data_IF_192291573708
#
_entry.id   IF_192291573708
#
_cell.length_a   1.000
_cell.length_b   1.000
_cell.length_c   1.000
_cell.angle_alpha   90.00
_cell.angle_beta   90.00
_cell.angle_gamma   90.00
#
_symmetry.space_group_name_H-M   'P 1'
#
loop_
_entity.id
_entity.type
_entity.pdbx_description
1 polymer ?
#
# COMPACT_ATOMS: atom_id res chain seq x y z
N UNK A 1 -31.97 27.06 -14.64
CA UNK A 1 -31.94 26.25 -12.87
C UNK A 1 -32.31 25.09 -13.56
N UNK A 2 -30.79 24.22 -13.35
CA UNK A 2 -31.58 22.98 -13.98
C UNK A 2 -31.78 21.80 -12.41
N UNK A 3 -32.95 21.29 -12.81
CA UNK A 3 -33.75 20.49 -12.09
C UNK A 3 -33.32 19.08 -12.06
N UNK A 4 -32.51 18.89 -11.06
CA UNK A 4 -32.00 17.92 -10.64
C UNK A 4 -33.38 16.87 -10.51
N UNK A 5 -33.93 15.54 -11.72
CA UNK A 5 -34.85 14.96 -11.03
C UNK A 5 -34.70 13.95 -9.80
N UNK A 6 -35.03 14.36 -8.71
CA UNK A 6 -35.74 13.11 -7.58
C UNK A 6 -36.37 12.51 -8.63
N UNK A 7 -35.26 11.01 -7.83
CA UNK A 7 -35.90 9.58 -8.35
C UNK A 7 -36.34 9.09 -7.23
N UNK A 8 -37.83 8.82 -7.22
CA UNK A 8 -38.50 8.34 -5.87
C UNK A 8 -38.35 6.74 -6.05
N UNK A 9 -36.69 6.22 -5.79
CA UNK A 9 -37.11 5.00 -5.48
C UNK A 9 -37.58 4.24 -4.17
N UNK A 10 -37.96 3.21 -3.94
CA UNK A 10 -39.03 2.76 -3.11
C UNK A 10 -37.48 1.79 -2.05
N UNK A 11 -37.95 2.09 -0.71
CA UNK A 11 -36.85 1.39 0.41
C UNK A 11 -36.07 0.08 0.07
N UNK A 12 -36.88 -0.58 -0.59
CA UNK A 12 -36.37 -1.81 -0.94
C UNK A 12 -35.16 -1.75 -2.58
N UNK A 13 -35.65 -0.82 -3.13
CA UNK A 13 -35.11 -0.56 -4.35
C UNK A 13 -33.41 0.09 -3.81
N UNK A 14 -33.85 0.76 -2.69
CA UNK A 14 -32.27 1.51 -2.15
C UNK A 14 -31.43 0.55 -1.06
N UNK A 15 -32.09 -0.15 -0.59
CA UNK A 15 -31.47 -1.29 0.23
C UNK A 15 -30.40 -2.24 -0.82
N UNK A 16 -30.92 -2.32 -1.94
CA UNK A 16 -30.50 -3.08 -2.93
C UNK A 16 -29.32 -2.55 -3.54
N UNK A 17 -29.43 -1.19 -3.56
CA UNK A 17 -28.72 -0.41 -4.70
C UNK A 17 -27.18 -0.16 -3.50
N UNK A 18 -27.70 0.11 -1.98
CA UNK A 18 -26.45 0.52 -1.06
C UNK A 18 -25.55 -1.16 -0.86
N UNK A 19 -26.50 -2.23 -0.93
CA UNK A 19 -25.85 -3.82 -1.09
C UNK A 19 -24.81 -3.58 -2.03
N UNK A 20 -25.30 -3.33 -3.28
CA UNK A 20 -24.41 -3.55 -4.48
C UNK A 20 -23.65 -2.68 -3.83
N UNK A 21 -23.10 -1.30 -4.14
CA UNK A 21 -22.00 -0.45 -3.94
C UNK A 21 -21.46 -0.79 -3.00
N UNK A 22 -21.70 -1.35 -1.56
CA UNK A 22 -20.63 -2.19 -0.45
C UNK A 22 -19.82 -3.44 -0.91
N UNK A 23 -20.78 -4.16 -1.31
CA UNK A 23 -20.11 -5.72 -2.39
C UNK A 23 -19.14 -4.98 -3.55
N UNK A 24 -19.25 -3.77 -3.94
CA UNK A 24 -18.49 -3.71 -4.78
C UNK A 24 -17.04 -3.13 -4.59
N UNK A 25 -17.61 -2.30 -3.39
CA UNK A 25 -15.98 -1.62 -2.62
C UNK A 25 -15.71 -2.28 -1.87
N UNK A 26 -16.04 -3.39 -1.35
CA UNK A 26 -14.83 -4.62 -0.79
C UNK A 26 -14.28 -5.52 -1.82
N UNK A 27 -14.91 -5.54 -3.06
CA UNK A 27 -13.75 -6.21 -4.16
C UNK A 27 -12.81 -5.20 -4.32
N UNK A 28 -13.24 -3.77 -5.14
CA UNK A 28 -12.25 -3.30 -5.37
C UNK A 28 -11.12 -3.01 -4.07
N UNK A 29 -11.00 -2.96 -2.62
CA UNK A 29 -10.62 -3.06 -1.88
C UNK A 29 -9.62 -3.95 -1.82
N UNK A 30 -10.04 -5.23 -1.67
CA UNK A 30 -8.96 -6.42 -1.83
C UNK A 30 -8.51 -6.44 -3.51
N UNK A 31 -8.63 -5.83 -4.20
CA UNK A 31 -7.70 -5.69 -5.79
C UNK A 31 -6.53 -4.74 -5.11
N UNK A 32 -6.81 -3.52 -4.86
CA UNK A 32 -5.96 -2.55 -4.33
C UNK A 32 -5.09 -3.09 -3.25
N UNK A 33 -5.22 -3.92 -2.71
CA UNK A 33 -4.32 -4.10 -1.28
C UNK A 33 -3.52 -5.08 -1.90
N UNK A 34 -3.73 -5.94 -2.84
CA UNK A 34 -3.04 -6.81 -3.69
C UNK A 34 -2.32 -6.10 -4.65
N UNK A 35 -2.85 -5.22 -5.41
CA UNK A 35 -1.60 -4.11 -6.51
C UNK A 35 -1.17 -3.67 -5.46
N UNK A 36 -1.18 -2.98 -4.53
CA UNK A 36 -0.11 -2.20 -2.99
C UNK A 36 1.19 -3.23 -2.90
N UNK A 37 0.80 -4.34 -2.10
CA UNK A 37 1.15 -5.20 -1.76
C UNK A 37 2.47 -5.46 -2.96
N UNK A 38 1.91 -5.67 -4.48
CA UNK A 38 3.11 -6.48 -5.27
C UNK A 38 3.90 -5.15 -5.67
N UNK A 39 3.58 -3.93 -6.02
CA UNK A 39 4.24 -2.60 -5.48
C UNK A 39 5.33 -2.76 -4.33
N UNK A 40 5.42 -2.80 -3.31
CA UNK A 40 6.42 -3.00 -2.35
C UNK A 40 7.10 -3.60 -2.55
N UNK A 41 7.07 -4.64 -2.79
CA UNK A 41 7.41 -5.65 -2.94
C UNK A 41 8.43 -5.84 -4.39
N UNK A 42 8.15 -5.42 -4.93
CA UNK A 42 9.04 -4.64 -6.50
C UNK A 42 9.73 -3.53 -5.60
N UNK A 43 9.61 -2.39 -5.46
CA UNK A 43 10.30 -1.45 -4.28
C UNK A 43 11.62 -2.02 -3.57
N UNK A 44 11.40 -3.19 -3.03
CA UNK A 44 12.13 -3.55 -1.79
C UNK A 44 12.93 -4.40 -2.75
N UNK A 45 13.19 -4.97 -4.15
CA UNK A 45 13.50 -5.77 -4.58
C UNK A 45 14.72 -5.21 -5.41
N UNK A 46 14.02 -3.77 -6.13
CA UNK A 46 14.81 -2.37 -6.02
C UNK A 46 15.76 -1.93 -5.62
N UNK A 47 15.45 -1.53 -4.44
CA UNK A 47 16.58 -1.48 -3.64
C UNK A 47 17.19 -2.36 -2.98
N UNK A 48 17.23 -4.17 -2.98
CA UNK A 48 18.32 -4.87 -2.68
C UNK A 48 18.98 -4.58 -3.83
N UNK A 49 18.78 -4.65 -4.88
CA UNK A 49 19.51 -4.92 -6.50
C UNK A 49 20.48 -3.49 -6.47
N UNK A 50 20.07 -2.40 -6.32
CA UNK A 50 20.48 -0.77 -6.07
C UNK A 50 21.77 -0.92 -4.73
N UNK A 51 21.72 -1.44 -3.72
CA UNK A 51 22.44 -1.19 -2.76
C UNK A 51 23.12 -2.08 -2.84
N UNK A 52 23.30 -3.66 -3.23
CA UNK A 52 24.24 -4.29 -3.89
C UNK A 52 25.22 -4.67 -4.94
N UNK A 53 24.64 -3.93 -5.61
CA UNK A 53 25.52 -3.08 -6.59
C UNK A 53 27.15 -2.57 -6.69
N UNK A 54 27.66 -2.74 -7.79
CA UNK A 54 29.00 -2.08 -7.16
C UNK A 54 29.30 -0.55 -7.64
N UNK A 55 28.65 -0.07 -7.96
CA UNK A 55 28.49 1.69 -8.04
C UNK A 55 27.92 1.91 -6.89
N UNK A 56 28.37 3.00 -5.92
CA UNK A 56 28.15 3.43 -4.96
C UNK A 56 27.10 4.61 -5.20
N UNK A 57 26.97 4.99 -6.31
CA UNK A 57 26.03 5.84 -6.28
C UNK A 57 24.59 5.18 -6.87
N UNK A 58 24.70 4.23 -6.87
CA UNK A 58 23.25 3.05 -6.51
C UNK A 58 22.83 3.18 -5.23
N UNK A 59 23.51 3.25 -4.30
CA UNK A 59 23.14 3.17 -2.89
C UNK A 59 22.20 4.29 -2.75
N UNK A 60 22.27 5.21 -3.32
CA UNK A 60 21.43 7.02 -3.38
C UNK A 60 20.15 5.95 -4.27
N UNK A 61 20.31 5.59 -5.19
CA UNK A 61 18.69 5.28 -5.52
C UNK A 61 18.32 3.56 -4.82
N UNK A 62 19.02 3.27 -4.10
CA UNK A 62 18.69 2.25 -3.23
C UNK A 62 17.58 2.98 -2.41
N UNK A 63 18.05 4.23 -1.94
CA UNK A 63 17.78 5.12 -0.51
C UNK A 63 16.48 5.62 -1.31
N UNK A 64 16.37 6.00 -2.06
CA UNK A 64 15.04 6.50 -2.53
C UNK A 64 13.86 5.09 -3.47
N UNK A 65 14.52 4.75 -3.11
CA UNK A 65 13.50 3.09 -3.21
C UNK A 65 12.86 2.94 -2.14
N UNK A 66 13.51 3.22 -0.89
CA UNK A 66 13.08 2.99 0.25
C UNK A 66 12.43 3.94 0.83
N UNK A 67 12.55 5.10 0.44
CA UNK A 67 11.64 6.34 0.58
C UNK A 67 10.67 6.13 -0.07
N UNK A 68 10.77 5.50 -1.59
CA UNK A 68 9.35 5.37 -2.31
C UNK A 68 8.18 4.28 -1.11
N UNK A 69 9.43 3.38 -1.17
CA UNK A 69 8.28 2.10 -0.40
C UNK A 69 7.83 2.50 0.85
N UNK A 70 8.44 3.66 1.53
CA UNK A 70 7.72 3.61 3.25
C UNK A 70 6.72 4.96 3.34
N UNK A 71 6.92 5.58 2.06
CA UNK A 71 5.53 7.11 1.47
C UNK A 71 4.64 5.61 0.89
N UNK A 72 4.93 4.78 0.36
CA UNK A 72 3.63 4.34 0.00
C UNK A 72 3.06 3.52 0.39
N UNK A 73 3.73 2.80 1.57
CA UNK A 73 3.48 1.94 3.04
C UNK A 73 2.42 2.86 3.78
N UNK A 74 2.79 3.92 4.17
CA UNK A 74 2.26 4.97 4.95
C UNK A 74 0.72 5.34 4.89
N UNK A 75 1.05 6.33 3.69
CA UNK A 75 -0.54 6.27 2.94
C UNK A 75 -1.17 5.10 2.82
N UNK A 76 -1.10 4.14 2.64
CA UNK A 76 -1.71 3.06 2.23
C UNK A 76 -2.58 2.01 3.53
N UNK A 77 -1.49 2.00 4.52
CA UNK A 77 -2.02 1.95 5.86
C UNK A 77 -3.05 2.63 6.69
N UNK A 78 -2.95 4.22 6.09
CA UNK A 78 -3.44 5.53 6.64
C UNK A 78 -5.04 4.81 5.86
N UNK A 79 -4.96 4.51 4.35
CA UNK A 79 -6.20 4.65 3.92
C UNK A 79 -6.91 3.32 4.17
N UNK A 80 -6.38 2.21 4.97
CA UNK A 80 -6.83 1.20 5.23
C UNK A 80 -7.55 0.80 6.68
N UNK A 81 -6.53 2.03 7.15
CA UNK A 81 -7.47 1.87 9.23
C UNK A 81 -8.24 2.65 9.09
N UNK A 82 -8.66 3.45 7.85
CA UNK A 82 -10.39 4.28 7.79
C UNK A 82 -10.98 3.72 7.48
N UNK A 83 -10.91 2.11 6.37
CA UNK A 83 -11.81 0.94 5.87
C UNK A 83 -12.26 -0.20 6.73
N UNK A 84 -11.19 -0.57 7.08
CA UNK A 84 -11.16 -2.04 7.27
C UNK A 84 -10.02 -2.42 8.60
N UNK A 85 -10.40 -3.21 9.44
CA UNK A 85 -9.95 -3.66 10.87
C UNK A 85 -9.73 -5.31 10.58
N UNK A 86 -8.75 -5.48 9.51
CA UNK A 86 -8.53 -6.94 8.81
C UNK A 86 -7.48 -7.30 9.66
N UNK A 87 -7.38 -8.62 10.34
CA UNK A 87 -6.25 -8.83 11.21
C UNK A 87 -5.28 -9.87 10.41
N UNK A 88 -5.60 -10.49 9.17
CA UNK A 88 -4.64 -11.05 8.66
C UNK A 88 -3.74 -10.28 7.60
N UNK A 89 -3.82 -8.97 7.08
CA UNK A 89 -2.70 -8.73 6.36
C UNK A 89 -1.88 -7.82 7.40
N UNK A 90 -2.06 -7.81 8.77
CA UNK A 90 -1.10 -7.15 9.72
C UNK A 90 0.10 -7.77 9.63
N UNK A 91 0.51 -9.24 9.75
CA UNK A 91 1.34 -9.65 9.98
C UNK A 91 2.20 -9.68 8.65
N UNK A 92 2.01 -9.10 7.23
CA UNK A 92 2.51 -9.37 6.24
C UNK A 92 3.06 -8.14 6.30
N UNK A 93 2.35 -6.77 6.24
CA UNK A 93 2.55 -5.61 6.40
C UNK A 93 3.98 -5.23 8.02
N UNK A 94 3.72 -6.04 8.78
CA UNK A 94 4.99 -6.07 9.83
C UNK A 94 5.72 -7.14 9.12
N UNK A 95 6.07 -7.78 9.18
CA UNK A 95 6.95 -8.67 8.24
C UNK A 95 7.70 -7.50 7.26
N UNK A 96 6.75 -6.92 6.36
CA UNK A 96 7.68 -6.76 5.57
C UNK A 96 8.36 -4.76 5.87
N UNK A 97 7.94 -4.38 6.83
CA UNK A 97 8.43 -2.70 7.88
C UNK A 97 9.78 -4.12 8.35
N UNK A 98 9.68 -4.71 9.53
CA UNK A 98 10.70 -5.41 10.36
C UNK A 98 12.06 -5.58 9.19
N UNK A 99 11.41 -6.70 7.58
CA UNK A 99 12.85 -6.53 6.74
C UNK A 99 13.47 -5.48 6.10
N UNK A 100 12.64 -4.14 5.66
CA UNK A 100 13.21 -2.93 5.22
C UNK A 100 13.96 -2.15 6.50
N UNK A 101 13.38 -2.50 7.68
CA UNK A 101 14.25 -1.77 8.99
C UNK A 101 15.81 -2.58 9.24
N UNK A 102 15.84 -4.00 9.02
CA UNK A 102 17.03 -4.86 8.98
C UNK A 102 17.59 -4.07 7.63
N UNK A 103 16.55 -3.98 6.42
CA UNK A 103 17.89 -3.68 5.36
C UNK A 103 18.50 -2.53 5.64
N UNK A 104 18.08 -1.94 5.86
CA UNK A 104 18.13 -0.08 6.07
C UNK A 104 19.19 0.08 7.02
N UNK A 105 18.98 -0.75 8.43
CA UNK A 105 20.57 -0.97 9.04
C UNK A 105 21.26 -1.45 8.44
N UNK A 106 21.66 -2.74 8.16
CA UNK A 106 22.80 -3.28 7.29
C UNK A 106 23.35 -2.30 6.24
N UNK A 107 22.51 -1.92 5.45
CA UNK A 107 23.34 -1.13 4.88
C UNK A 107 23.47 0.39 5.19
N UNK A 108 23.18 0.92 6.46
CA UNK A 108 23.86 2.28 7.37
C UNK A 108 25.62 1.58 7.76
N UNK A 109 25.95 0.34 8.05
CA UNK A 109 26.58 -0.16 8.81
C UNK A 109 27.83 -0.02 7.65
N UNK A 110 27.62 0.00 6.24
CA UNK A 110 28.52 -0.26 5.60
C UNK A 110 28.83 0.97 5.09
N UNK A 111 28.25 2.03 5.94
CA UNK A 111 28.85 3.86 5.81
C UNK A 111 29.49 4.11 7.01
N UNK A 112 29.42 3.41 8.11
CA UNK A 112 29.99 3.78 9.25
C UNK A 112 31.01 3.06 9.93
N UNK A 113 31.17 1.77 9.29
CA UNK A 113 32.38 1.45 9.47
C UNK A 113 33.37 0.70 8.29
#
# INVERSE_FOLDING_TARGET
>A
MLGYKEIHIGEHERACYILGDTLKDNKSNKTLRIGINIILVLLLIGAIQMFYDEDSTNDHFGGLFMMAFFGIKIVSSFMMSIKEGDKKSVFIDLGLVIFSVLLLVVTSVKYFF
#
